data_IF_869383090605
#
_entry.id   IF_869383090605
#
_cell.length_a   1.000
_cell.length_b   1.000
_cell.length_c   1.000
_cell.angle_alpha   90.00
_cell.angle_beta   90.00
_cell.angle_gamma   90.00
#
_symmetry.space_group_name_H-M   'P 1'
#
loop_
_entity.id
_entity.type
_entity.pdbx_description
1 polymer ?
#
# COMPACT_ATOMS: atom_id res chain seq x y z
N UNK A 1 50.64 30.96 -0.65
CA UNK A 1 49.14 30.82 -0.25
C UNK A 1 48.59 29.36 -1.20
N UNK A 2 48.30 28.31 -0.82
CA UNK A 2 47.72 27.54 -1.30
C UNK A 2 46.73 27.31 -2.19
N UNK A 3 46.07 26.83 -3.01
CA UNK A 3 45.10 26.78 -4.12
C UNK A 3 44.33 25.85 -3.38
N UNK A 4 44.82 24.82 -2.86
CA UNK A 4 43.56 24.26 -1.74
C UNK A 4 42.58 25.09 -0.84
N UNK A 5 43.33 26.22 -0.40
CA UNK A 5 42.61 26.55 0.65
C UNK A 5 41.98 27.83 0.46
N UNK A 6 41.86 28.53 -0.55
CA UNK A 6 41.18 29.30 -1.40
C UNK A 6 39.95 28.41 -1.61
N UNK A 7 39.99 26.76 -2.44
CA UNK A 7 39.00 26.08 -3.02
C UNK A 7 37.86 26.28 -1.34
N UNK A 8 38.61 25.78 0.02
CA UNK A 8 38.43 25.43 0.95
C UNK A 8 37.49 26.74 1.61
N UNK A 9 37.57 27.64 1.22
CA UNK A 9 36.59 28.72 1.82
C UNK A 9 35.75 29.01 1.05
N UNK A 10 35.81 28.79 -0.68
CA UNK A 10 34.88 28.91 -1.36
C UNK A 10 33.37 27.96 -1.20
N UNK A 11 33.83 26.77 -1.02
CA UNK A 11 32.54 25.57 -0.31
C UNK A 11 31.94 26.60 0.83
N UNK A 12 32.92 26.43 1.66
CA UNK A 12 32.05 26.88 2.61
C UNK A 12 31.27 28.22 2.91
N UNK A 13 31.54 29.02 2.13
CA UNK A 13 30.80 30.40 2.29
C UNK A 13 29.66 30.06 1.44
N UNK A 14 29.16 29.56 0.03
CA UNK A 14 28.57 29.90 -0.71
C UNK A 14 28.02 28.38 -1.72
N UNK A 15 28.67 27.43 -1.00
CA UNK A 15 28.41 26.32 -1.30
C UNK A 15 27.05 25.50 -1.61
N UNK A 16 26.03 25.75 -0.81
CA UNK A 16 24.79 25.57 -1.30
C UNK A 16 24.02 26.19 -2.76
N UNK A 17 24.72 27.34 -2.81
CA UNK A 17 24.33 27.97 -4.25
C UNK A 17 24.99 27.31 -5.21
N UNK A 18 26.27 26.40 -5.46
CA UNK A 18 27.26 26.01 -6.46
C UNK A 18 26.17 24.52 -6.15
N UNK A 19 25.91 23.69 -5.41
CA UNK A 19 25.39 22.51 -5.32
C UNK A 19 23.48 22.64 -6.33
N UNK A 20 22.74 23.95 -5.40
CA UNK A 20 22.10 24.09 -6.10
C UNK A 20 22.00 24.18 -7.83
N UNK A 21 23.21 25.06 -8.20
CA UNK A 21 22.95 25.30 -9.72
C UNK A 21 23.67 24.12 -10.86
N UNK A 22 24.36 23.07 -9.81
CA UNK A 22 24.42 21.88 -10.59
C UNK A 22 23.67 21.12 -10.74
N UNK A 23 22.57 20.99 -9.75
CA UNK A 23 20.72 20.27 -9.99
C UNK A 23 20.66 20.97 -10.77
N UNK A 24 20.21 22.56 -11.15
CA UNK A 24 19.47 23.13 -11.77
C UNK A 24 20.01 22.65 -13.37
N UNK A 25 21.16 22.48 -13.59
CA UNK A 25 21.73 22.42 -14.63
C UNK A 25 21.65 20.87 -14.97
N UNK A 26 21.67 19.64 -14.12
CA UNK A 26 20.98 18.03 -14.28
C UNK A 26 20.11 18.01 -14.85
N UNK A 27 19.06 19.05 -13.96
CA UNK A 27 17.10 19.12 -14.37
C UNK A 27 17.36 19.77 -15.83
N UNK A 28 18.01 20.41 -16.19
CA UNK A 28 17.82 20.91 -17.74
C UNK A 28 18.47 20.16 -19.05
N UNK A 29 19.37 19.44 -18.77
CA UNK A 29 20.23 18.82 -19.25
C UNK A 29 19.05 17.50 -19.82
N UNK A 30 18.50 17.03 -18.54
CA UNK A 30 17.84 15.68 -18.61
C UNK A 30 16.38 16.26 -19.23
N UNK A 31 15.87 17.44 -19.40
CA UNK A 31 14.49 18.39 -19.87
C UNK A 31 14.97 18.31 -21.20
N UNK A 32 15.98 18.71 -21.76
CA UNK A 32 15.90 18.76 -23.13
C UNK A 32 16.34 17.56 -23.81
N UNK A 33 17.23 16.99 -23.22
CA UNK A 33 17.50 15.03 -23.82
C UNK A 33 15.99 14.43 -24.07
N UNK A 34 14.85 14.46 -23.05
CA UNK A 34 13.72 14.11 -22.94
C UNK A 34 12.63 14.76 -23.95
N UNK A 35 12.63 16.52 -24.34
CA UNK A 35 11.88 17.07 -25.48
C UNK A 35 12.69 16.75 -26.79
N UNK A 36 14.38 16.77 -26.91
CA UNK A 36 14.37 16.30 -28.19
C UNK A 36 14.31 14.39 -28.74
N UNK A 37 14.00 14.27 -27.52
CA UNK A 37 13.63 12.69 -27.94
C UNK A 37 12.19 12.40 -28.11
N UNK A 38 11.32 13.50 -28.02
CA UNK A 38 9.89 13.17 -28.04
C UNK A 38 9.85 14.50 -29.89
N UNK A 39 10.63 15.29 -30.05
CA UNK A 39 10.43 15.67 -31.13
C UNK A 39 11.33 14.83 -32.68
N UNK A 40 11.74 13.77 -32.59
CA UNK A 40 12.03 12.99 -33.50
C UNK A 40 11.33 11.56 -33.90
N UNK A 41 10.04 11.61 -33.57
CA UNK A 41 9.34 10.30 -33.87
C UNK A 41 7.77 10.40 -34.26
N UNK A 42 7.65 11.11 -35.55
CA UNK A 42 6.61 11.12 -35.72
C UNK A 42 6.87 11.40 -37.56
N UNK A 43 6.24 10.56 -38.45
CA UNK A 43 6.33 10.58 -39.71
C UNK A 43 7.17 9.86 -40.32
N UNK A 44 7.24 8.95 -41.33
CA UNK A 44 6.19 8.54 -42.24
C UNK A 44 6.58 6.88 -42.45
N UNK A 45 5.60 6.17 -42.93
CA UNK A 45 5.42 5.91 -44.65
C UNK A 45 4.29 4.85 -44.53
N UNK A 46 2.93 5.54 -45.22
CA UNK A 46 2.19 4.49 -45.94
C UNK A 46 2.15 4.59 -47.51
N UNK A 47 2.55 3.20 -48.18
CA UNK A 47 1.48 3.24 -49.57
C UNK A 47 1.77 1.40 -50.20
N UNK A 48 1.06 0.86 -50.04
CA UNK A 48 0.80 -0.63 -50.94
C UNK A 48 1.31 -0.49 -52.08
N UNK A 49 2.10 -1.89 -52.29
CA UNK A 49 1.94 -2.09 -53.60
C UNK A 49 1.01 -3.81 -53.27
N UNK A 50 0.00 -4.07 -54.30
CA UNK A 50 -0.62 -5.36 -54.77
C UNK A 50 -0.61 -5.40 -55.86
N UNK A 51 -0.53 -7.43 -55.91
CA UNK A 51 -0.76 -8.20 -56.97
C UNK A 51 -1.56 -9.23 -56.50
N UNK A 52 -2.19 -9.62 -57.89
CA UNK A 52 -3.57 -10.53 -57.74
C UNK A 52 -3.22 -11.84 -58.26
N UNK A 53 -3.43 -12.77 -57.52
CA UNK A 53 -3.83 -14.53 -57.85
C UNK A 53 -5.26 -14.30 -57.60
N UNK A 54 -6.65 -14.77 -58.01
CA UNK A 54 -7.84 -15.20 -57.71
C UNK A 54 -7.38 -16.76 -58.09
N UNK A 55 -8.32 -17.68 -57.23
CA UNK A 55 -9.86 -17.36 -57.61
C UNK A 55 -10.15 -19.10 -56.38
N UNK A 56 -11.86 -18.55 -56.50
CA UNK A 56 -12.68 -20.28 -55.95
C UNK A 56 -12.45 -19.85 -54.17
N UNK A 57 -13.77 -20.34 -53.43
CA UNK A 57 -15.13 -20.24 -53.87
C UNK A 57 -15.92 -19.58 -52.81
N UNK A 58 -17.42 -19.32 -53.70
CA UNK A 58 -18.42 -19.35 -53.03
C UNK A 58 -18.75 -19.72 -51.71
N UNK A 59 -19.92 -19.13 -50.62
CA UNK A 59 -20.82 -18.02 -50.95
C UNK A 59 -21.82 -17.51 -50.08
N UNK A 60 -22.88 -16.57 -50.13
CA UNK A 60 -23.50 -16.06 -49.61
C UNK A 60 -24.35 -16.83 -48.37
N UNK A 61 -24.64 -15.63 -47.01
CA UNK A 61 -26.17 -15.08 -47.15
C UNK A 61 -26.97 -16.10 -46.20
N UNK A 62 -27.85 -15.56 -45.07
CA UNK A 62 -28.55 -13.98 -45.02
C UNK A 62 -28.72 -14.61 -43.76
N UNK A 63 -29.29 -13.51 -42.63
CA UNK A 63 -30.87 -13.11 -42.56
C UNK A 63 -31.58 -12.60 -41.15
N UNK A 64 -31.94 -11.42 -41.39
CA UNK A 64 -33.27 -11.17 -40.31
C UNK A 64 -32.67 -11.18 -38.80
N UNK A 65 -32.64 -9.98 -38.01
CA UNK A 65 -34.18 -8.68 -37.65
C UNK A 65 -34.96 -9.67 -36.55
N UNK A 66 -34.70 -9.93 -35.45
CA UNK A 66 -35.37 -8.83 -34.68
C UNK A 66 -36.91 -8.46 -34.13
N UNK A 67 -37.34 -8.41 -33.05
CA UNK A 67 -38.26 -7.60 -32.38
C UNK A 67 -39.66 -9.25 -32.10
N UNK A 68 -40.28 -9.36 -31.38
CA UNK A 68 -40.51 -7.95 -30.52
C UNK A 68 -41.83 -8.20 -29.37
N UNK A 69 -41.71 -7.47 -28.27
CA UNK A 69 -42.75 -6.97 -26.98
C UNK A 69 -42.49 -5.87 -26.16
N UNK A 70 -43.49 -5.32 -26.61
CA UNK A 70 -44.23 -4.15 -25.89
C UNK A 70 -45.35 -4.46 -24.56
N UNK A 71 -45.74 -3.72 -23.67
CA UNK A 71 -45.24 -2.54 -23.08
C UNK A 71 -45.58 -2.29 -21.42
N UNK A 72 -46.37 -1.45 -20.64
CA UNK A 72 -46.59 -0.24 -21.01
C UNK A 72 -46.64 1.06 -20.05
N UNK A 73 -47.39 2.19 -19.90
CA UNK A 73 -47.23 3.73 -19.22
C UNK A 73 -48.04 3.79 -17.82
N UNK A 74 -48.14 4.36 -17.68
CA UNK A 74 -47.67 6.08 -17.36
C UNK A 74 -47.45 6.46 -16.10
N UNK A 75 -47.31 7.57 -15.28
CA UNK A 75 -46.81 8.61 -15.45
C UNK A 75 -48.48 9.68 -14.69
N UNK A 76 -48.51 10.22 -14.10
CA UNK A 76 -47.87 11.86 -14.43
C UNK A 76 -47.82 12.92 -13.06
N UNK A 77 -47.08 13.57 -12.64
CA UNK A 77 -46.83 15.13 -12.28
C UNK A 77 -47.80 15.48 -11.21
N UNK A 78 -47.66 16.38 -10.22
CA UNK A 78 -46.89 17.20 -10.21
C UNK A 78 -47.03 18.72 -9.33
N UNK A 79 -45.99 19.11 -8.73
CA UNK A 79 -46.17 20.65 -8.25
C UNK A 79 -46.19 20.68 -6.69
N UNK A 80 -45.36 22.00 -6.22
CA UNK A 80 -45.79 23.12 -4.94
C UNK A 80 -46.87 22.71 -3.60
N UNK A 81 -46.15 23.62 -2.38
CA UNK A 81 -45.19 24.46 -2.22
C UNK A 81 -45.03 24.96 -0.84
N UNK A 82 -44.44 26.21 -0.86
CA UNK A 82 -44.44 27.41 0.54
C UNK A 82 -43.55 26.42 1.83
N UNK A 83 -42.65 26.92 2.72
CA UNK A 83 -42.21 28.06 3.12
C UNK A 83 -42.84 28.83 4.92
N UNK A 84 -42.03 29.50 5.27
CA UNK A 84 -42.50 30.17 6.94
C UNK A 84 -41.90 29.35 7.68
N UNK A 85 -41.31 29.92 8.92
CA UNK A 85 -40.54 30.81 9.12
C UNK A 85 -39.91 31.04 9.91
N UNK A 86 -38.62 31.19 11.22
CA UNK A 86 -38.17 31.68 12.13
C UNK A 86 -37.80 30.89 13.42
N UNK A 87 -37.26 30.91 14.34
CA UNK A 87 -36.35 31.93 15.24
C UNK A 87 -35.82 31.49 16.25
N UNK A 88 -34.24 32.25 16.22
CA UNK A 88 -33.62 32.23 17.48
C UNK A 88 -32.14 33.24 17.17
N UNK A 89 -31.82 34.07 17.50
CA UNK A 89 -30.18 35.02 17.69
C UNK A 89 -29.31 34.69 18.49
N UNK A 90 -28.18 35.57 17.85
CA UNK A 90 -27.06 35.16 18.69
C UNK A 90 -26.64 35.39 19.60
N UNK A 91 -25.62 35.40 20.46
CA UNK A 91 -24.30 36.19 20.97
C UNK A 91 -22.86 35.67 20.41
N UNK A 92 -22.07 36.57 19.86
CA UNK A 92 -21.07 36.71 19.56
C UNK A 92 -20.24 37.03 20.50
N UNK A 93 -19.07 36.76 21.38
CA UNK A 93 -18.42 36.76 22.62
C UNK A 93 -16.86 36.13 22.47
N UNK A 94 -16.31 37.03 21.51
CA UNK A 94 -14.12 36.59 21.71
C UNK A 94 -13.48 37.33 21.60
N UNK A 95 -12.95 36.83 23.01
CA UNK A 95 -11.29 36.97 22.84
C UNK A 95 -10.61 36.45 24.08
N UNK A 96 -9.46 35.74 23.79
CA UNK A 96 -7.98 35.45 24.19
C UNK A 96 -7.06 36.63 24.69
N UNK A 97 -5.74 36.27 25.59
CA UNK A 97 -5.17 34.98 25.31
C UNK A 97 -4.59 34.22 27.20
N UNK A 98 -3.49 33.75 26.80
CA UNK A 98 -2.77 32.85 27.81
C UNK A 98 -2.89 32.89 29.51
N UNK A 99 -2.07 32.21 30.44
CA UNK A 99 -1.06 30.83 29.54
C UNK A 99 -0.81 29.87 30.81
N UNK A 100 -0.20 28.99 30.83
CA UNK A 100 0.63 28.44 31.24
C UNK A 100 -0.28 27.16 32.68
N UNK A 101 0.08 26.05 32.35
CA UNK A 101 0.84 25.67 33.30
C UNK A 101 1.12 23.85 32.34
N UNK A 102 2.90 23.59 32.37
CA UNK A 102 2.71 22.28 31.54
C UNK A 102 3.17 21.10 32.34
N UNK A 103 2.59 20.44 32.94
CA UNK A 103 2.22 19.13 33.28
C UNK A 103 1.72 17.95 32.88
N UNK A 104 1.57 17.72 31.54
CA UNK A 104 1.24 16.35 30.99
C UNK A 104 2.39 15.44 31.00
N UNK A 105 2.95 15.17 31.99
CA UNK A 105 3.78 13.68 32.30
C UNK A 105 2.95 12.51 31.58
N UNK A 106 3.54 12.57 30.34
CA UNK A 106 2.96 11.23 29.28
C UNK A 106 3.06 9.91 29.90
N UNK A 107 2.17 9.97 31.12
CA UNK A 107 2.31 8.26 31.81
C UNK A 107 1.93 7.49 30.70
N UNK A 108 3.28 6.94 30.35
CA UNK A 108 3.09 5.60 29.53
C UNK A 108 2.31 4.69 30.53
N UNK A 109 1.36 4.31 29.72
CA UNK A 109 0.23 3.44 30.49
C UNK A 109 0.62 1.98 30.08
N UNK A 110 1.61 1.21 30.74
CA UNK A 110 1.92 -0.17 30.38
C UNK A 110 0.63 -0.99 30.54
N UNK A 111 -0.48 -0.37 30.07
CA UNK A 111 -1.13 -1.62 29.51
C UNK A 111 -0.30 -2.64 28.46
N UNK A 112 -0.77 -3.63 29.57
CA UNK A 112 -0.11 -4.98 28.79
C UNK A 112 -1.09 -5.55 27.57
N UNK A 113 -1.14 -4.83 26.81
CA UNK A 113 -2.11 -5.09 25.50
C UNK A 113 -1.54 -6.41 24.78
N UNK A 114 -2.32 -7.22 24.88
CA UNK A 114 -2.40 -8.81 25.06
C UNK A 114 -2.68 -8.76 23.39
N UNK A 115 -2.13 -8.90 22.19
CA UNK A 115 -2.31 -9.29 20.81
C UNK A 115 -2.99 -10.31 20.71
N UNK A 116 -3.78 -10.27 20.15
CA UNK A 116 -4.26 -11.58 18.87
C UNK A 116 -3.66 -12.27 17.52
N UNK A 117 -3.95 -13.69 17.60
CA UNK A 117 -3.75 -13.71 15.89
C UNK A 117 -4.32 -13.22 14.78
N UNK A 118 -3.47 -12.63 14.22
CA UNK A 118 -3.78 -11.92 12.80
C UNK A 118 -5.12 -12.63 12.13
N UNK A 119 -5.08 -13.71 12.14
CA UNK A 119 -5.55 -15.06 11.62
C UNK A 119 -6.19 -15.87 12.10
N UNK A 120 -7.70 -16.68 12.08
CA UNK A 120 -8.14 -17.66 12.93
C UNK A 120 -7.88 -18.88 11.99
N UNK A 121 -7.53 -19.93 13.03
CA UNK A 121 -7.02 -21.21 12.32
C UNK A 121 -6.15 -21.10 11.40
N UNK A 122 -4.93 -20.60 11.58
CA UNK A 122 -3.83 -20.24 10.66
C UNK A 122 -2.53 -21.18 11.34
N UNK A 123 -1.68 -21.57 10.30
CA UNK A 123 -0.11 -22.19 11.02
C UNK A 123 0.99 -21.56 10.49
N UNK A 124 1.84 -21.78 11.50
CA UNK A 124 2.91 -20.78 11.03
C UNK A 124 3.84 -21.93 10.16
N UNK A 125 4.33 -21.13 9.06
CA UNK A 125 4.86 -22.43 8.20
C UNK A 125 6.36 -21.69 7.92
N UNK A 126 6.73 -21.04 8.23
CA UNK A 126 7.84 -19.70 8.55
C UNK A 126 8.54 -19.42 9.58
N UNK A 127 9.47 -19.04 10.27
CA UNK A 127 9.58 -19.12 11.51
C UNK A 127 10.80 -17.62 11.35
N UNK A 128 11.01 -16.90 12.27
CA UNK A 128 11.61 -15.59 12.51
C UNK A 128 13.08 -16.06 12.85
N UNK A 129 14.07 -15.14 11.92
CA UNK A 129 15.23 -15.50 11.62
C UNK A 129 16.28 -14.64 11.03
N UNK A 130 16.86 -14.01 12.51
CA UNK A 130 18.09 -12.96 11.83
C UNK A 130 19.55 -13.60 11.58
N UNK A 131 19.38 -14.90 11.53
CA UNK A 131 20.80 -15.15 10.81
C UNK A 131 20.45 -16.55 9.79
N UNK A 132 21.18 -17.04 8.86
CA UNK A 132 20.79 -18.25 7.94
C UNK A 132 20.57 -19.32 8.43
N UNK A 133 19.71 -20.28 8.40
CA UNK A 133 19.49 -21.53 8.81
C UNK A 133 19.50 -22.74 7.60
N UNK A 134 19.84 -23.85 7.77
CA UNK A 134 19.66 -25.02 7.17
C UNK A 134 18.28 -25.41 7.35
N UNK A 135 17.54 -26.05 6.25
CA UNK A 135 16.70 -26.18 6.68
C UNK A 135 16.82 -28.27 6.78
N UNK A 136 15.49 -28.92 6.97
CA UNK A 136 16.48 -30.67 6.83
C UNK A 136 16.39 -31.12 5.58
N UNK A 137 16.24 -30.28 4.32
CA UNK A 137 16.95 -30.40 3.09
C UNK A 137 18.16 -30.13 2.96
N UNK A 138 19.09 -29.69 3.93
CA UNK A 138 19.84 -28.79 3.75
C UNK A 138 20.66 -27.66 2.88
N UNK A 139 19.14 -26.54 2.72
CA UNK A 139 18.60 -25.53 2.07
C UNK A 139 19.31 -24.54 3.23
N UNK A 140 19.58 -23.72 2.21
CA UNK A 140 19.58 -22.23 3.51
C UNK A 140 18.41 -21.82 3.44
N UNK A 141 18.09 -21.62 4.22
CA UNK A 141 16.87 -20.65 5.00
C UNK A 141 17.59 -19.52 4.98
N UNK A 142 16.78 -18.01 4.09
CA UNK A 142 17.27 -16.84 4.40
C UNK A 142 17.00 -16.17 5.61
N UNK A 143 17.47 -15.13 6.16
CA UNK A 143 17.45 -14.55 6.78
C UNK A 143 15.60 -13.82 6.88
N UNK A 144 15.02 -13.56 8.03
CA UNK A 144 13.61 -13.27 8.02
C UNK A 144 13.25 -12.63 9.35
N UNK A 145 12.04 -11.64 8.93
CA UNK A 145 12.10 -10.85 9.61
C UNK A 145 10.66 -10.53 10.39
N UNK A 146 9.74 -11.97 10.30
CA UNK A 146 8.73 -11.92 10.49
C UNK A 146 8.27 -13.37 10.25
N UNK A 147 7.40 -13.89 10.45
CA UNK A 147 6.76 -15.15 10.05
C UNK A 147 5.59 -15.51 8.87
N UNK A 148 5.44 -16.56 8.00
CA UNK A 148 4.77 -16.56 7.53
C UNK A 148 3.09 -17.72 7.97
N UNK A 149 2.35 -17.29 7.97
CA UNK A 149 1.11 -17.80 8.07
C UNK A 149 0.44 -18.44 7.51
N UNK A 150 0.14 -19.67 7.35
CA UNK A 150 -0.46 -20.40 6.12
C UNK A 150 -2.13 -20.63 6.75
N UNK A 151 -2.90 -19.78 5.49
CA UNK A 151 -4.55 -20.11 5.33
C UNK A 151 -4.84 -19.76 3.98
N UNK A 152 -5.85 -20.30 3.97
CA UNK A 152 -6.76 -20.30 2.61
C UNK A 152 -6.57 -19.15 2.33
N UNK A 153 -6.43 -18.85 0.79
CA UNK A 153 -7.15 -17.71 0.35
C UNK A 153 -8.21 -16.71 0.36
N UNK A 154 -8.59 -15.88 0.73
CA UNK A 154 -9.99 -14.87 0.79
C UNK A 154 -10.30 -15.13 2.74
N UNK A 155 -9.04 -15.56 2.82
CA UNK A 155 -9.31 -15.85 4.87
C UNK A 155 -9.00 -14.72 5.06
N UNK A 156 -9.92 -13.91 6.37
CA UNK A 156 -10.19 -12.43 6.60
C UNK A 156 -8.61 -12.41 7.62
N UNK A 157 -8.25 -10.87 7.35
CA UNK A 157 -6.87 -10.72 8.52
C UNK A 157 -7.21 -9.71 8.80
N UNK A 158 -6.58 -9.96 10.28
CA UNK A 158 -7.58 -8.73 11.23
C UNK A 158 -6.32 -8.16 12.47
N UNK A 159 -6.32 -6.85 12.40
CA UNK A 159 -5.72 -6.16 13.19
C UNK A 159 -5.27 -6.99 15.18
N UNK A 160 -3.77 -7.37 15.16
CA UNK A 160 -3.45 -7.87 16.69
C UNK A 160 -3.78 -6.94 17.62
N UNK A 161 -4.00 -5.83 17.20
CA UNK A 161 -4.34 -4.88 18.68
C UNK A 161 -4.96 -3.67 18.03
N UNK A 162 -5.46 -2.99 18.94
CA UNK A 162 -6.24 -1.75 18.88
C UNK A 162 -4.86 -0.68 18.17
N UNK A 163 -4.78 0.40 17.36
CA UNK A 163 -3.66 0.96 16.84
C UNK A 163 -4.73 2.15 15.13
N UNK A 164 -3.61 2.94 14.79
CA UNK A 164 -3.21 3.53 13.76
C UNK A 164 -3.11 2.87 12.28
N UNK A 165 -3.48 2.42 11.34
CA UNK A 165 -3.01 2.77 9.74
C UNK A 165 -1.98 3.83 9.48
N UNK A 166 -1.04 3.14 9.59
CA UNK A 166 0.28 4.24 9.18
C UNK A 166 0.40 4.03 7.79
N UNK A 167 0.05 2.78 6.82
CA UNK A 167 0.56 2.97 5.37
C UNK A 167 -0.23 1.68 5.08
N UNK A 168 -1.38 1.77 3.52
CA UNK A 168 -1.90 0.67 3.23
C UNK A 168 -2.18 0.98 1.86
N UNK A 169 -1.89 -0.40 0.97
CA UNK A 169 -1.87 -0.25 -0.26
C UNK A 169 -0.79 -1.40 -1.31
N UNK A 170 -1.09 -1.30 -2.26
CA UNK A 170 0.00 -2.23 -3.31
C UNK A 170 1.74 -1.81 -3.17
N UNK A 171 2.29 -2.59 -2.14
CA UNK A 171 3.75 -2.51 -1.89
C UNK A 171 4.65 -3.07 -3.16
N UNK A 172 6.03 -3.69 -2.99
CA UNK A 172 6.64 -4.48 -3.59
C UNK A 172 6.59 -5.35 -4.14
N UNK A 173 7.10 -6.14 -5.22
CA UNK A 173 7.32 -7.28 -5.66
C UNK A 173 7.50 -8.43 -4.75
N UNK A 174 8.03 -8.21 -3.09
CA UNK A 174 8.19 -8.67 -2.10
C UNK A 174 6.99 -9.10 -1.06
N UNK A 175 6.27 -7.61 -0.87
CA UNK A 175 5.53 -7.47 -0.09
C UNK A 175 3.93 -7.87 -0.31
N UNK A 176 3.49 -7.37 -1.66
CA UNK A 176 2.46 -7.68 -2.40
C UNK A 176 1.37 -6.22 -1.83
N UNK A 177 0.15 -6.68 -1.71
CA UNK A 177 -0.80 -5.87 -1.10
C UNK A 177 -0.44 -5.63 0.78
N UNK A 178 -0.51 -4.98 0.90
CA UNK A 178 -0.39 -4.59 2.13
C UNK A 178 -0.82 -3.66 3.36
N UNK A 179 -0.99 -4.04 4.78
CA UNK A 179 -1.20 -3.08 5.80
C UNK A 179 -0.25 -2.71 6.51
N UNK A 180 0.19 -1.20 7.23
CA UNK A 180 1.18 -1.37 8.42
C UNK A 180 0.23 -0.43 9.54
N UNK A 181 0.20 -0.99 10.59
CA UNK A 181 -0.51 -0.50 12.09
C UNK A 181 0.46 -0.44 13.07
N UNK A 182 0.65 0.88 13.26
CA UNK A 182 1.21 1.50 14.66
C UNK A 182 0.05 1.23 15.87
N UNK A 183 0.49 -0.07 16.59
CA UNK A 183 -0.14 -0.13 17.98
C UNK A 183 0.47 0.95 19.25
N UNK A 184 -0.47 1.09 20.14
CA UNK A 184 -0.12 1.92 21.06
C UNK A 184 1.07 1.64 22.19
N UNK A 185 1.78 0.40 21.67
CA UNK A 185 2.62 -0.02 22.72
C UNK A 185 3.90 0.24 21.71
N UNK A 186 4.19 1.12 20.82
CA UNK A 186 5.31 2.12 19.79
C UNK A 186 5.65 0.24 19.10
N UNK A 187 4.86 -0.71 19.01
CA UNK A 187 4.64 -1.83 17.92
C UNK A 187 4.02 -1.36 16.35
N UNK A 188 4.94 -1.85 15.62
CA UNK A 188 4.31 -1.68 14.03
C UNK A 188 4.24 -2.76 13.45
N UNK A 189 2.74 -3.84 13.53
CA UNK A 189 2.58 -4.66 12.81
C UNK A 189 2.65 -4.72 11.20
N UNK A 190 3.26 -5.12 10.69
CA UNK A 190 3.07 -5.40 8.94
C UNK A 190 2.05 -6.57 8.38
N UNK A 191 1.01 -6.54 7.34
CA UNK A 191 0.67 -7.16 7.00
C UNK A 191 0.56 -7.69 5.55
N UNK A 192 1.62 -8.44 5.17
CA UNK A 192 1.30 -8.49 3.25
C UNK A 192 1.31 -10.05 2.84
N UNK A 193 1.17 -9.43 1.56
CA UNK A 193 0.91 -10.40 0.80
C UNK A 193 -1.40 -10.79 0.52
N UNK A 194 -1.91 -9.54 0.94
CA UNK A 194 -3.21 -9.32 1.23
C UNK A 194 -3.78 -9.69 -0.45
N UNK A 195 -4.87 -9.46 -0.37
CA UNK A 195 -5.78 -9.51 -1.69
C UNK A 195 -5.46 -7.57 -1.83
N UNK A 196 -5.72 -7.24 -3.28
CA UNK A 196 -6.18 -6.03 -3.00
C UNK A 196 -7.28 -5.41 -2.87
N UNK A 197 -8.15 -5.63 -2.44
CA UNK A 197 -9.53 -5.74 -2.09
C UNK A 197 -9.16 -5.47 -0.39
N UNK A 198 -8.14 -4.41 -0.32
CA UNK A 198 -8.07 -3.89 1.39
C UNK A 198 -9.04 -2.87 1.65
N UNK A 199 -9.18 -3.76 3.03
CA UNK A 199 -10.47 -2.65 3.85
C UNK A 199 -10.58 -1.24 4.56
N UNK A 200 -9.20 -0.93 5.08
CA UNK A 200 -8.84 0.24 5.25
C UNK A 200 -7.84 1.16 4.55
N UNK A 201 -7.39 2.27 5.00
CA UNK A 201 -6.43 3.37 4.66
C UNK A 201 -5.56 3.75 5.63
N UNK A 202 -4.65 4.49 5.21
CA UNK A 202 -3.82 5.23 5.98
C UNK A 202 -4.58 6.42 6.46
N UNK A 203 -4.59 6.54 8.03
CA UNK A 203 -5.16 7.62 8.60
C UNK A 203 -6.24 6.98 9.79
N UNK A 204 -6.50 5.67 8.90
CA UNK A 204 -8.08 5.06 10.05
C UNK A 204 -7.65 4.78 10.90
N UNK A 205 -8.19 4.90 12.17
CA UNK A 205 -8.18 3.73 13.63
C UNK A 205 -8.93 2.94 12.87
N UNK A 206 -8.27 1.46 13.92
CA UNK A 206 -8.56 0.23 14.08
C UNK A 206 -9.04 -0.32 15.49
N UNK A 207 -9.54 -1.23 15.65
CA UNK A 207 -9.20 -2.23 17.39
C UNK A 207 -8.87 -3.52 16.86
N UNK A 208 -8.54 -3.86 17.82
CA UNK A 208 -8.30 -5.03 17.82
C UNK A 208 -9.06 -6.24 17.43
N UNK A 209 -9.02 -7.06 16.39
CA UNK A 209 -9.80 -8.53 15.88
C UNK A 209 -11.13 -6.99 15.04
N UNK A 210 -10.41 -6.03 14.48
CA UNK A 210 -10.88 -5.67 13.50
C UNK A 210 -10.62 -5.91 11.77
N UNK A 211 -11.24 -6.32 10.99
CA UNK A 211 -10.73 -6.62 9.75
C UNK A 211 -10.28 -6.09 8.84
N UNK A 212 -9.19 -6.04 8.44
CA UNK A 212 -8.16 -5.14 7.28
C UNK A 212 -7.65 -5.49 6.43
N UNK A 213 -7.98 -6.52 6.04
CA UNK A 213 -8.16 -7.34 4.71
C UNK A 213 -8.55 -8.80 5.07
N UNK A 214 -7.75 -9.56 3.43
CA UNK A 214 -8.15 -10.72 3.17
C UNK A 214 -7.00 -11.42 2.68
N UNK A 215 -6.64 -12.44 3.10
CA UNK A 215 -5.45 -12.80 2.12
C UNK A 215 -5.11 -13.20 0.67
N UNK A 216 -4.48 -13.00 0.21
CA UNK A 216 -4.65 -12.90 -1.23
C UNK A 216 -3.22 -13.81 -2.37
N UNK A 217 -2.75 -13.72 -3.19
CA UNK A 217 -1.59 -14.46 -3.88
C UNK A 217 -0.80 -13.00 -4.43
N UNK A 218 -0.80 -12.03 -3.71
CA UNK A 218 -0.11 -10.69 -4.50
C UNK A 218 1.53 -10.65 -4.33
N UNK A 219 2.44 -11.36 -3.63
CA UNK A 219 3.83 -11.82 -3.50
C UNK A 219 3.90 -12.22 -5.07
N UNK A 220 4.79 -11.33 -5.64
CA UNK A 220 5.58 -11.69 -6.86
C UNK A 220 6.94 -12.46 -7.31
N UNK A 221 7.76 -11.93 -6.12
CA UNK A 221 8.90 -12.26 -5.48
C UNK A 221 9.27 -13.24 -4.17
N UNK A 222 8.70 -14.20 -3.87
CA UNK A 222 8.69 -14.90 -2.72
C UNK A 222 10.53 -15.76 -2.93
N UNK A 223 11.19 -15.90 -2.01
CA UNK A 223 11.95 -16.59 -1.27
C UNK A 223 12.21 -18.44 -1.68
N UNK A 224 12.79 -19.09 -1.93
CA UNK A 224 13.01 -20.67 -2.15
C UNK A 224 12.97 -21.16 -0.88
N UNK A 225 12.71 -20.26 0.23
CA UNK A 225 12.34 -21.16 1.74
C UNK A 225 11.05 -20.90 2.09
N UNK A 226 10.40 -20.08 1.31
CA UNK A 226 8.36 -20.37 1.54
C UNK A 226 8.00 -22.14 1.52
N UNK A 227 7.31 -22.41 2.69
CA UNK A 227 6.53 -23.31 2.00
C UNK A 227 5.21 -23.26 2.16
N UNK A 228 4.22 -22.44 1.80
CA UNK A 228 2.83 -22.16 0.83
C UNK A 228 3.13 -21.45 0.25
N UNK A 229 2.02 -21.54 -0.75
CA UNK A 229 1.62 -20.71 -2.31
C UNK A 229 0.56 -19.52 -1.33
N UNK A 230 -0.91 -19.59 -0.10
CA UNK A 230 -1.32 -18.69 0.22
C UNK A 230 -1.20 -18.56 1.68
N UNK A 231 -0.66 -17.59 2.44
CA UNK A 231 0.09 -17.37 3.48
C UNK A 231 -0.38 -15.81 3.86
N UNK A 232 -0.53 -15.52 4.84
CA UNK A 232 -0.19 -13.97 5.48
C UNK A 232 1.19 -14.02 5.85
N UNK A 233 2.05 -12.71 4.89
CA UNK A 233 3.46 -12.07 5.11
C UNK A 233 2.99 -11.58 6.62
N UNK A 234 3.64 -11.64 7.78
CA UNK A 234 3.20 -10.95 8.86
C UNK A 234 4.77 -10.25 9.77
N UNK A 235 5.08 -9.71 9.91
CA UNK A 235 6.26 -8.90 10.41
C UNK A 235 6.11 -7.96 11.31
N UNK A 236 7.01 -7.83 12.56
CA UNK A 236 6.62 -6.86 13.76
C UNK A 236 7.76 -6.15 13.75
N UNK A 237 7.93 -5.00 14.28
CA UNK A 237 9.05 -3.82 14.68
C UNK A 237 8.72 -3.33 15.31
N UNK A 238 9.58 -3.12 16.45
CA UNK A 238 9.89 -2.09 17.44
C UNK A 238 11.64 -1.06 17.37
N UNK A 239 10.25 0.11 17.49
CA UNK A 239 11.40 1.42 17.20
C UNK A 239 11.93 1.33 16.30
N UNK A 240 11.70 0.65 15.02
CA UNK A 240 12.50 0.05 13.42
C UNK A 240 13.02 -1.14 13.68
N UNK A 241 13.43 -2.00 14.83
CA UNK A 241 14.39 -2.78 14.69
C UNK A 241 12.98 -3.92 14.52
N UNK A 242 13.37 -4.87 13.71
CA UNK A 242 12.32 -5.94 13.81
C UNK A 242 12.43 -7.02 14.94
N UNK A 243 11.14 -7.37 15.65
CA UNK A 243 10.96 -8.50 16.59
C UNK A 243 10.39 -9.57 15.95
N UNK A 244 10.99 -10.80 16.88
CA UNK A 244 10.24 -11.89 16.72
C UNK A 244 8.78 -11.98 17.13
N UNK A 245 8.05 -12.01 16.16
CA UNK A 245 6.48 -12.24 16.34
C UNK A 245 5.83 -12.90 17.32
N UNK A 246 6.17 -13.94 17.38
CA UNK A 246 6.03 -15.96 18.33
C UNK A 246 6.34 -15.36 19.52
N UNK A 247 7.41 -13.95 20.21
CA UNK A 247 7.00 -13.49 21.46
C UNK A 247 5.35 -13.02 21.61
N UNK A 248 5.02 -12.71 20.90
CA UNK A 248 3.83 -11.78 21.17
C UNK A 248 2.68 -12.24 20.90
N UNK A 249 2.92 -13.06 19.59
CA UNK A 249 1.78 -14.23 19.06
C UNK A 249 1.80 -15.90 19.80
N UNK A 250 1.24 -16.53 20.77
CA UNK A 250 1.47 -17.52 21.50
C UNK A 250 0.86 -18.30 20.86
N UNK A 251 -0.55 -18.07 20.58
CA UNK A 251 -1.34 -18.61 20.44
C UNK A 251 -1.91 -19.77 18.88
N UNK A 252 -0.63 -19.22 18.38
CA UNK A 252 -0.67 -19.77 16.58
C UNK A 252 0.16 -21.31 16.58
N UNK A 253 -0.22 -22.17 16.01
CA UNK A 253 0.91 -23.41 16.28
C UNK A 253 1.63 -23.24 14.98
N UNK A 254 3.07 -23.95 15.04
CA UNK A 254 4.07 -24.16 14.27
C UNK A 254 3.39 -25.29 13.45
N UNK A 255 3.90 -25.42 12.01
CA UNK A 255 3.66 -26.44 11.23
C UNK A 255 4.95 -27.36 11.73
N UNK A 256 4.59 -28.82 12.46
CA UNK A 256 5.82 -29.79 12.36
C UNK A 256 6.38 -30.15 10.98
#
# INVERSE_FOLDING_TARGET
>A
MNKKDQFKRFIKKDGFYVVLFVCLCLVATVGVVVANKSANNTVEENIAENTIENTEDNSTTTGNTFDDAELVEGKTEATNDSEETASNEAKVEELKPEANNADKSVATSNQSQSFISPIKGGVITRLYNLEPRLNESGQSASVYKGIDIEAAEGTEVLAIGDGKVVEAGKGNSKEGCFVKIEHQNGIVGFYGNLDPEIKVKEGDNVKKGDSIGKIGKTIQSSPSDRVSETYLMFHMENSKEPVDPQKYLKDIPVKE
#
